data_IF_649961260166
#
_entry.id   IF_649961260166
#
_cell.length_a   1.000
_cell.length_b   1.000
_cell.length_c   1.000
_cell.angle_alpha   90.00
_cell.angle_beta   90.00
_cell.angle_gamma   90.00
#
_symmetry.space_group_name_H-M   'P 1'
#
loop_
_entity.id
_entity.type
_entity.pdbx_description
1 polymer ?
#
# COMPACT_ATOMS: atom_id res chain seq x y z
N UNK A 1 59.36 -8.18 -1.54
CA UNK A 1 58.23 -9.61 -1.01
C UNK A 1 58.20 -10.51 -2.38
N UNK A 2 58.06 -11.30 -1.91
CA UNK A 2 58.21 -12.64 -2.75
C UNK A 2 56.34 -12.21 -3.38
N UNK A 3 56.58 -12.47 -5.06
CA UNK A 3 54.89 -12.49 -5.34
C UNK A 3 54.41 -13.55 -4.72
N UNK A 4 53.50 -13.92 -4.64
CA UNK A 4 52.58 -15.58 -4.86
C UNK A 4 51.27 -15.49 -5.65
N UNK A 5 50.85 -16.67 -6.34
CA UNK A 5 50.14 -17.18 -7.29
C UNK A 5 48.97 -17.12 -6.28
N UNK A 6 47.92 -16.69 -6.82
CA UNK A 6 46.13 -17.16 -6.18
C UNK A 6 45.67 -17.23 -7.33
N UNK A 7 44.87 -18.41 -7.43
CA UNK A 7 43.77 -18.32 -8.25
C UNK A 7 42.48 -17.75 -8.12
N UNK A 8 41.84 -16.43 -8.74
CA UNK A 8 41.42 -15.31 -8.30
C UNK A 8 39.53 -16.14 -9.24
N UNK A 9 38.70 -15.66 -8.70
CA UNK A 9 37.37 -15.77 -9.23
C UNK A 9 37.11 -14.43 -9.66
N UNK A 10 36.69 -13.71 -10.73
CA UNK A 10 36.00 -12.71 -10.73
C UNK A 10 34.88 -12.88 -11.13
N UNK A 11 34.39 -11.35 -10.94
CA UNK A 11 32.67 -11.43 -10.42
C UNK A 11 31.50 -11.90 -11.70
N UNK A 12 32.54 -11.56 -13.58
CA UNK A 12 32.04 -12.16 -14.45
C UNK A 12 32.03 -13.31 -14.71
N UNK A 13 32.38 -14.62 -13.86
CA UNK A 13 32.87 -15.88 -13.57
C UNK A 13 34.11 -16.26 -14.86
N UNK A 14 35.01 -15.23 -15.25
CA UNK A 14 36.39 -15.55 -15.38
C UNK A 14 37.39 -15.68 -14.19
N UNK A 15 38.64 -17.21 -14.58
CA UNK A 15 38.89 -17.20 -13.48
C UNK A 15 40.67 -17.62 -14.31
N UNK A 16 41.39 -16.63 -13.38
CA UNK A 16 42.73 -16.13 -13.56
C UNK A 16 43.52 -16.55 -12.83
N UNK A 17 44.97 -16.90 -12.75
CA UNK A 17 46.43 -16.91 -11.89
C UNK A 17 46.72 -15.60 -12.11
N UNK A 18 46.77 -15.11 -10.73
CA UNK A 18 47.14 -13.98 -10.61
C UNK A 18 48.58 -13.77 -9.88
N UNK A 19 49.43 -12.72 -9.88
CA UNK A 19 50.75 -12.82 -8.70
C UNK A 19 50.60 -11.92 -8.20
N UNK A 20 50.33 -11.61 -6.51
CA UNK A 20 50.22 -10.60 -5.41
C UNK A 20 50.87 -10.69 -4.54
N UNK A 21 51.03 -9.79 -3.21
CA UNK A 21 51.67 -9.61 -2.36
C UNK A 21 51.20 -10.65 -1.59
N UNK A 22 51.53 -10.95 -0.31
CA UNK A 22 51.36 -11.94 0.57
C UNK A 22 50.13 -11.45 1.46
N UNK A 23 50.31 -10.06 1.69
CA UNK A 23 49.31 -9.20 2.71
C UNK A 23 48.01 -9.20 1.60
N UNK A 24 48.03 -9.23 0.72
CA UNK A 24 46.82 -8.82 -0.23
C UNK A 24 46.02 -10.15 -0.71
N UNK A 25 47.00 -11.47 -0.54
CA UNK A 25 46.29 -13.09 -0.98
C UNK A 25 45.61 -13.52 0.48
N UNK A 26 46.49 -12.51 1.95
CA UNK A 26 45.63 -12.90 2.96
C UNK A 26 44.52 -12.49 3.08
N UNK A 27 44.31 -10.96 2.99
CA UNK A 27 43.30 -10.33 2.93
C UNK A 27 41.81 -11.06 2.33
N UNK A 28 42.15 -11.20 1.12
CA UNK A 28 40.98 -12.11 -0.34
C UNK A 28 40.60 -12.88 0.77
N UNK A 29 41.34 -14.33 1.30
CA UNK A 29 41.27 -15.11 1.97
C UNK A 29 39.96 -14.89 3.42
N UNK A 30 40.15 -13.75 3.90
CA UNK A 30 39.33 -13.71 4.47
C UNK A 30 38.15 -13.17 4.02
N UNK A 31 38.06 -12.48 3.11
CA UNK A 31 36.51 -11.65 2.60
C UNK A 31 36.06 -13.05 2.12
N UNK A 32 36.79 -14.14 1.42
CA UNK A 32 36.12 -15.08 1.52
C UNK A 32 35.06 -15.88 2.58
N UNK A 33 36.14 -16.20 3.02
CA UNK A 33 35.47 -16.76 4.32
C UNK A 33 34.42 -15.93 5.36
N UNK A 34 34.58 -14.21 5.41
CA UNK A 34 33.10 -13.46 5.04
C UNK A 34 32.24 -13.92 4.60
N UNK A 35 32.27 -13.56 3.62
CA UNK A 35 31.48 -13.63 2.26
C UNK A 35 30.33 -14.94 2.45
N UNK A 36 31.36 -16.28 2.28
CA UNK A 36 30.97 -17.87 3.06
C UNK A 36 29.62 -17.81 3.97
N UNK A 37 30.29 -17.11 5.36
CA UNK A 37 29.45 -17.20 6.34
C UNK A 37 28.37 -16.61 6.21
N UNK A 38 27.92 -15.25 5.76
CA UNK A 38 27.70 -14.56 5.25
C UNK A 38 26.29 -15.22 4.26
N UNK A 39 26.69 -15.55 3.39
CA UNK A 39 25.84 -16.29 2.62
C UNK A 39 24.85 -17.18 3.19
N UNK A 40 26.15 -18.09 4.22
CA UNK A 40 25.55 -19.31 5.24
C UNK A 40 24.91 -18.85 6.36
N UNK A 41 24.85 -17.70 6.48
CA UNK A 41 23.88 -16.99 7.58
C UNK A 41 22.67 -16.07 6.76
N UNK A 42 22.69 -15.86 5.94
CA UNK A 42 21.48 -15.65 5.03
C UNK A 42 20.90 -16.61 4.60
N UNK A 43 21.39 -17.55 3.88
CA UNK A 43 20.37 -19.36 3.40
C UNK A 43 20.01 -19.63 4.87
N UNK A 44 20.58 -19.73 5.97
CA UNK A 44 19.72 -20.09 7.20
C UNK A 44 18.19 -19.33 7.78
N UNK A 45 18.38 -18.30 6.66
CA UNK A 45 17.36 -17.28 6.55
C UNK A 45 16.22 -17.23 5.75
N UNK A 46 16.28 -17.69 4.97
CA UNK A 46 15.17 -18.63 3.97
C UNK A 46 14.07 -18.75 4.61
N UNK A 47 12.97 -18.28 4.94
CA UNK A 47 12.03 -18.42 4.88
C UNK A 47 11.05 -18.67 3.54
N UNK A 48 10.68 -19.70 3.03
CA UNK A 48 9.89 -19.46 2.01
C UNK A 48 8.65 -19.41 2.26
N UNK A 49 8.36 -18.00 1.98
CA UNK A 49 6.82 -17.53 2.19
C UNK A 49 5.86 -18.16 2.16
N UNK A 50 5.76 -19.06 0.54
CA UNK A 50 5.01 -20.25 0.75
C UNK A 50 4.85 -21.54 1.55
N UNK A 51 5.84 -21.31 2.44
CA UNK A 51 5.75 -22.75 3.37
C UNK A 51 5.23 -22.16 5.00
N UNK A 52 5.12 -20.79 4.89
CA UNK A 52 4.69 -19.88 6.18
C UNK A 52 3.04 -20.35 6.01
N UNK A 53 1.93 -21.08 5.12
CA UNK A 53 0.70 -21.59 5.19
C UNK A 53 0.38 -22.00 6.59
N UNK A 54 1.27 -22.52 7.42
CA UNK A 54 1.02 -22.86 8.30
C UNK A 54 0.78 -21.82 10.01
N UNK A 55 1.91 -20.68 9.25
CA UNK A 55 2.65 -19.35 10.49
C UNK A 55 1.18 -18.20 9.96
N UNK A 56 0.26 -18.21 8.85
CA UNK A 56 -0.32 -17.28 8.11
C UNK A 56 -0.86 -16.43 9.50
N UNK A 57 -1.65 -16.91 10.39
CA UNK A 57 -2.33 -16.36 11.57
C UNK A 57 -0.69 -15.21 12.19
N UNK A 58 0.72 -15.52 12.21
CA UNK A 58 1.84 -14.39 12.84
C UNK A 58 1.82 -13.32 11.57
N UNK A 59 1.48 -13.54 10.64
CA UNK A 59 1.60 -12.20 9.54
C UNK A 59 0.39 -11.48 9.32
N UNK A 60 -0.83 -12.24 10.04
CA UNK A 60 -2.20 -11.11 10.28
C UNK A 60 -1.88 -10.38 11.06
N UNK A 61 -1.83 -8.91 10.60
CA UNK A 61 -2.08 -8.03 12.18
C UNK A 61 -4.00 -7.92 12.08
N UNK A 62 -3.85 -8.74 13.01
CA UNK A 62 -5.41 -8.66 14.27
C UNK A 62 -6.12 -7.60 13.63
N UNK A 63 -5.32 -6.14 14.11
CA UNK A 63 -6.20 -4.83 14.13
C UNK A 63 -6.24 -4.51 12.93
N UNK A 64 -5.77 -4.59 11.92
CA UNK A 64 -6.19 -4.67 10.07
C UNK A 64 -7.21 -5.26 9.39
N UNK A 65 -8.28 -4.71 9.71
CA UNK A 65 -9.48 -5.46 9.00
C UNK A 65 -9.01 -5.21 7.50
N UNK A 66 -8.32 -6.00 6.76
CA UNK A 66 -8.31 -6.17 5.73
C UNK A 66 -8.83 -5.65 4.41
N UNK A 67 -10.28 -6.63 4.69
CA UNK A 67 -11.34 -6.46 4.14
C UNK A 67 -11.87 -4.93 4.02
N UNK A 68 -12.29 -4.50 5.18
CA UNK A 68 -12.91 -3.20 5.31
C UNK A 68 -12.10 -2.36 4.64
N UNK A 69 -10.85 -2.38 4.52
CA UNK A 69 -9.36 -1.48 3.81
C UNK A 69 -10.15 -1.26 2.53
N UNK A 70 -10.06 -2.34 1.76
CA UNK A 70 -10.18 -2.94 0.21
C UNK A 70 -11.71 -2.34 -0.16
N UNK A 71 -12.48 -3.06 0.96
CA UNK A 71 -14.21 -2.68 0.28
C UNK A 71 -14.15 -1.51 0.63
N UNK A 72 -13.74 -0.59 1.72
CA UNK A 72 -13.33 0.89 1.83
C UNK A 72 -12.77 1.42 0.52
N UNK A 73 -11.87 1.21 0.12
CA UNK A 73 -10.86 1.58 -0.81
C UNK A 73 -11.48 1.32 -2.46
N UNK A 74 -12.75 0.07 -2.66
CA UNK A 74 -13.26 -0.30 -3.76
C UNK A 74 -14.54 0.36 -3.47
N UNK A 75 -15.15 0.50 -2.64
CA UNK A 75 -16.08 1.22 -2.05
C UNK A 75 -16.30 2.97 -2.13
N UNK A 76 -15.25 3.49 -1.98
CA UNK A 76 -15.26 5.08 -2.23
C UNK A 76 -14.62 4.94 -3.56
N UNK A 77 -14.48 3.93 -4.54
CA UNK A 77 -14.47 4.34 -5.93
C UNK A 77 -15.70 4.07 -6.41
N UNK A 78 -16.65 3.00 -6.32
CA UNK A 78 -17.93 2.68 -6.55
C UNK A 78 -18.66 4.09 -6.06
N UNK A 79 -18.32 4.72 -4.84
CA UNK A 79 -18.94 5.69 -4.13
C UNK A 79 -19.21 7.22 -5.19
N UNK A 80 -18.14 7.34 -5.56
CA UNK A 80 -17.76 8.82 -6.46
C UNK A 80 -17.96 8.13 -7.98
N UNK A 81 -18.09 7.26 -8.76
CA UNK A 81 -18.48 7.07 -10.05
C UNK A 81 -20.13 7.05 -9.79
N UNK A 82 -20.70 6.71 -8.21
CA UNK A 82 -22.36 6.73 -8.37
C UNK A 82 -22.89 8.55 -8.25
N UNK A 83 -21.70 9.18 -7.17
CA UNK A 83 -21.88 10.53 -6.58
C UNK A 83 -21.59 11.47 -7.96
N UNK A 84 -21.25 11.11 -9.14
CA UNK A 84 -21.16 11.83 -9.79
C UNK A 84 -22.07 11.70 -11.02
N UNK A 85 -22.82 10.94 -11.00
CA UNK A 85 -23.88 10.16 -12.22
C UNK A 85 -25.26 10.97 -11.30
N UNK A 86 -24.98 11.61 -9.89
CA UNK A 86 -26.36 12.33 -9.59
C UNK A 86 -26.25 13.59 -10.01
N UNK A 87 -28.36 13.86 -9.92
CA UNK A 87 -28.00 15.68 -10.42
C UNK A 87 -26.93 16.60 -9.59
N UNK A 88 -26.58 17.47 -10.30
CA UNK A 88 -25.77 18.45 -9.40
C UNK A 88 -26.31 19.22 -8.53
N UNK A 89 -27.37 19.55 -7.96
CA UNK A 89 -27.78 20.13 -7.30
C UNK A 89 -28.08 19.08 -6.15
N UNK A 90 -28.00 18.11 -6.51
CA UNK A 90 -27.87 16.98 -5.26
C UNK A 90 -26.47 16.78 -4.86
N UNK A 91 -25.79 16.36 -6.05
CA UNK A 91 -24.21 16.10 -5.72
C UNK A 91 -23.59 17.81 -4.12
N UNK A 92 -24.15 19.09 -4.72
CA UNK A 92 -23.85 19.88 -3.99
C UNK A 92 -24.29 20.18 -3.09
N UNK A 93 -25.91 19.53 -2.64
CA UNK A 93 -26.61 19.20 -1.37
C UNK A 93 -25.22 18.49 -0.22
N UNK A 94 -25.18 17.35 -1.12
CA UNK A 94 -24.51 16.22 -0.19
C UNK A 94 -23.18 16.19 0.18
N UNK A 95 -22.51 17.26 -0.83
CA UNK A 95 -21.09 17.69 -0.70
C UNK A 95 -20.70 18.50 0.27
N UNK A 96 -21.70 20.20 0.45
CA UNK A 96 -21.64 20.78 1.63
C UNK A 96 -22.26 20.36 2.99
N UNK A 97 -22.64 19.45 3.21
CA UNK A 97 -23.31 18.79 4.29
C UNK A 97 -22.14 17.35 4.76
N UNK A 98 -22.01 17.05 4.09
CA UNK A 98 -20.74 15.09 4.25
C UNK A 98 -19.77 15.61 3.84
N UNK A 99 -19.38 16.04 2.81
CA UNK A 99 -17.70 15.55 1.76
C UNK A 99 -16.95 16.74 1.74
N UNK A 100 -17.38 17.96 2.28
CA UNK A 100 -16.58 19.53 2.18
C UNK A 100 -15.93 19.51 3.91
N UNK A 101 -14.70 19.80 3.67
CA UNK A 101 -13.77 20.29 4.68
C UNK A 101 -14.84 20.99 6.05
N UNK A 102 -15.23 21.99 5.17
CA UNK A 102 -16.60 22.92 6.14
C UNK A 102 -17.61 22.45 5.99
N UNK A 103 -18.07 21.43 6.74
CA UNK A 103 -19.52 20.91 6.72
C UNK A 103 -20.55 22.00 6.84
N UNK A 104 -21.62 22.01 6.43
CA UNK A 104 -22.77 22.87 7.25
C UNK A 104 -23.51 22.28 7.90
N UNK A 105 -24.23 23.01 8.79
CA UNK A 105 -25.42 21.95 9.30
C UNK A 105 -27.05 22.23 8.06
N UNK A 106 -27.77 21.40 7.98
CA UNK A 106 -29.39 21.38 7.29
C UNK A 106 -29.93 23.07 7.34
N UNK A 107 -29.94 23.29 8.91
CA UNK A 107 -30.86 24.99 8.58
C UNK A 107 -29.24 25.94 8.38
N UNK A 108 -28.26 25.88 8.47
CA UNK A 108 -27.62 26.71 7.87
C UNK A 108 -27.45 26.45 5.89
N UNK A 109 -27.80 25.66 5.78
CA UNK A 109 -27.94 25.41 4.05
C UNK A 109 -29.47 26.02 3.68
N UNK A 110 -30.44 26.12 4.93
CA UNK A 110 -31.66 26.08 4.22
C UNK A 110 -31.15 27.57 4.25
N UNK A 111 -30.64 28.47 5.64
CA UNK A 111 -30.65 29.84 4.91
C UNK A 111 -29.88 30.33 4.00
N UNK A 112 -28.68 29.74 3.57
CA UNK A 112 -27.91 30.04 2.61
C UNK A 112 -29.00 30.24 1.02
N UNK A 113 -29.18 29.10 1.10
CA UNK A 113 -30.20 29.12 -0.15
C UNK A 113 -32.10 29.34 -0.39
N UNK A 114 -32.55 30.38 0.79
CA UNK A 114 -33.59 31.00 1.23
C UNK A 114 -34.74 29.45 1.19
N UNK A 115 -34.10 28.18 1.84
CA UNK A 115 -35.38 27.06 1.47
C UNK A 115 -36.18 27.07 3.24
N UNK A 116 -36.78 26.42 3.51
CA UNK A 116 -37.29 25.62 4.54
C UNK A 116 -36.47 24.64 5.12
N UNK A 117 -36.42 24.10 6.47
CA UNK A 117 -34.94 23.37 6.60
C UNK A 117 -36.04 21.81 6.52
N UNK A 118 -37.15 22.07 6.53
CA UNK A 118 -37.91 20.57 5.69
C UNK A 118 -37.78 20.34 4.66
N UNK A 119 -37.84 21.19 3.62
CA UNK A 119 -37.48 21.07 2.47
C UNK A 119 -36.03 20.54 2.12
N UNK A 120 -34.72 21.10 2.78
CA UNK A 120 -33.51 20.58 2.86
C UNK A 120 -33.77 18.96 3.49
N UNK A 121 -34.19 18.34 4.43
CA UNK A 121 -34.47 17.59 4.97
C UNK A 121 -35.08 16.41 4.08
N UNK A 122 -36.09 16.30 2.88
CA UNK A 122 -36.78 15.90 1.78
C UNK A 122 -35.80 15.99 0.77
N UNK A 123 -34.83 16.91 0.22
CA UNK A 123 -33.95 16.95 -0.37
C UNK A 123 -32.99 15.92 -0.27
N UNK A 124 -32.29 16.09 1.19
CA UNK A 124 -31.17 15.38 1.70
C UNK A 124 -31.52 13.08 1.04
N UNK A 125 -32.80 13.67 1.63
CA UNK A 125 -33.35 11.93 1.79
C UNK A 125 -33.63 11.44 0.33
N UNK A 126 -33.69 12.29 -0.40
CA UNK A 126 -34.51 11.98 -2.12
C UNK A 126 -32.57 11.77 -2.83
N UNK A 127 -32.32 12.67 -2.68
CA UNK A 127 -30.86 12.45 -2.36
C UNK A 127 -30.10 10.81 -2.23
N UNK A 128 -29.75 10.90 -0.87
CA UNK A 128 -29.21 9.66 -0.57
C UNK A 128 -30.32 8.36 -1.14
N UNK A 129 -31.70 8.36 -1.26
CA UNK A 129 -32.07 6.99 -2.28
C UNK A 129 -31.52 7.42 -3.82
N UNK A 130 -31.60 8.20 -4.28
CA UNK A 130 -31.02 8.29 -5.71
C UNK A 130 -29.49 7.44 -5.66
N UNK A 131 -28.75 7.86 -4.69
CA UNK A 131 -27.40 7.69 -4.73
C UNK A 131 -27.14 5.74 -4.09
N UNK A 132 -27.92 5.49 -3.93
CA UNK A 132 -28.34 3.99 -3.18
C UNK A 132 -28.65 3.27 -4.25
N UNK A 133 -29.89 3.59 -5.22
CA UNK A 133 -29.76 2.96 -6.12
C UNK A 133 -28.65 3.31 -7.40
N UNK A 134 -27.78 4.13 -7.48
CA UNK A 134 -27.10 3.89 -8.39
C UNK A 134 -25.97 3.29 -7.88
N UNK A 135 -25.54 3.22 -6.47
CA UNK A 135 -24.64 2.19 -5.63
C UNK A 135 -24.77 0.66 -6.58
N UNK A 136 -26.49 0.23 -5.74
CA UNK A 136 -26.82 -1.05 -6.25
C UNK A 136 -26.85 -1.48 -7.74
N UNK A 137 -26.80 -0.50 -8.65
CA UNK A 137 -26.47 -1.07 -9.96
C UNK A 137 -24.78 -1.02 -10.43
N UNK A 138 -23.67 -0.65 -9.60
CA UNK A 138 -22.85 -0.62 -9.75
C UNK A 138 -21.58 -1.74 -9.30
#
# INVERSE_FOLDING_TARGET
MEPIKITYHFADGHVEEIEVEQEVADALKELDRQEYNNTQKESRRHLLLGGMEYEGENLVDLRMDTERIAIGEIGAAKFWVAFRKLKPRQQELLFSLYLSDRSISPAEYAKRHGLREESVWQNIWRAKNSLKKLLEKL
#
